data_IF_655977305385
#
_entry.id   IF_655977305385
#
_cell.length_a   1.000
_cell.length_b   1.000
_cell.length_c   1.000
_cell.angle_alpha   90.00
_cell.angle_beta   90.00
_cell.angle_gamma   90.00
#
_symmetry.space_group_name_H-M   'P 1'
#
loop_
_entity.id
_entity.type
_entity.pdbx_description
1 polymer ?
#
# COMPACT_ATOMS: atom_id res chain seq x y z
N UNK A 1 0.65 -8.06 36.44
CA UNK A 1 0.83 -7.21 36.74
C UNK A 1 1.24 -7.05 36.28
N UNK A 2 2.34 -6.70 35.16
CA UNK A 2 3.50 -6.11 34.02
C UNK A 2 3.18 -5.10 33.24
N UNK A 3 3.76 -3.93 33.61
CA UNK A 3 3.45 -2.76 33.60
C UNK A 3 4.84 -2.78 32.07
N UNK A 4 4.39 -2.56 30.59
CA UNK A 4 5.74 -2.37 29.82
C UNK A 4 6.99 -1.61 30.04
N UNK A 5 7.96 -1.87 30.28
CA UNK A 5 8.93 -1.08 30.12
C UNK A 5 9.16 -0.08 28.80
N UNK A 6 8.46 0.90 28.16
CA UNK A 6 8.52 1.29 27.43
C UNK A 6 9.67 2.81 28.06
N UNK A 7 10.47 3.64 27.30
CA UNK A 7 10.84 4.75 27.90
C UNK A 7 9.76 6.04 28.00
N UNK A 8 10.05 6.84 28.94
CA UNK A 8 8.76 7.69 29.36
C UNK A 8 8.25 9.10 27.66
N UNK A 9 9.17 9.00 26.85
CA UNK A 9 9.07 9.21 25.29
C UNK A 9 8.43 7.88 24.59
N UNK A 10 8.64 7.30 24.80
CA UNK A 10 7.66 5.71 23.63
C UNK A 10 6.64 5.51 24.17
N UNK A 11 6.38 5.78 25.83
CA UNK A 11 4.74 5.79 26.26
C UNK A 11 3.99 7.12 25.58
N UNK A 12 4.63 8.09 25.61
CA UNK A 12 3.49 9.67 25.16
C UNK A 12 3.30 9.31 23.76
N UNK A 13 4.95 9.04 23.40
CA UNK A 13 4.30 8.46 21.47
C UNK A 13 3.28 7.83 21.14
N UNK A 14 2.97 6.43 22.47
CA UNK A 14 2.01 5.50 22.42
C UNK A 14 0.85 6.22 22.77
N UNK A 15 0.63 7.23 23.59
CA UNK A 15 -0.44 7.50 23.98
C UNK A 15 -1.10 8.68 23.35
N UNK A 16 -0.49 9.57 22.41
CA UNK A 16 -1.11 10.23 21.00
C UNK A 16 -1.20 9.13 20.14
N UNK A 17 -0.66 7.99 19.62
CA UNK A 17 -1.36 7.32 18.81
C UNK A 17 -2.65 6.71 19.25
N UNK A 18 -2.60 6.09 20.68
CA UNK A 18 -4.37 5.64 21.16
C UNK A 18 -5.51 6.48 20.66
N UNK A 19 -4.76 7.55 21.41
CA UNK A 19 -6.08 8.93 21.45
C UNK A 19 -6.73 8.96 20.09
N UNK A 20 -6.20 8.70 18.57
CA UNK A 20 -6.70 9.51 17.27
C UNK A 20 -7.59 8.28 17.10
N UNK A 21 -7.57 6.76 17.14
CA UNK A 21 -7.74 5.71 16.79
C UNK A 21 -9.30 5.74 16.95
N UNK A 22 -9.81 6.21 18.49
CA UNK A 22 -11.02 5.99 18.83
C UNK A 22 -12.26 6.72 17.96
N UNK A 23 -12.02 8.19 17.02
CA UNK A 23 -12.67 8.84 16.67
C UNK A 23 -12.71 8.40 15.19
N UNK A 24 -11.80 7.33 14.70
CA UNK A 24 -11.84 6.73 13.24
C UNK A 24 -12.37 5.08 13.24
N UNK A 25 -12.81 4.75 14.90
CA UNK A 25 -13.28 3.42 14.75
C UNK A 25 -15.38 4.12 14.75
N UNK A 26 -15.54 5.10 15.23
CA UNK A 26 -16.84 4.79 15.56
C UNK A 26 -17.46 5.65 14.55
N UNK A 27 -16.71 6.54 13.27
CA UNK A 27 -17.62 6.63 12.62
C UNK A 27 -17.73 6.00 10.51
N UNK A 28 -17.29 4.27 11.09
CA UNK A 28 -16.56 3.70 10.54
C UNK A 28 -17.81 2.56 9.75
N UNK A 29 -18.94 3.51 10.11
CA UNK A 29 -20.31 2.21 9.41
C UNK A 29 -21.10 2.59 8.39
N UNK A 30 -20.89 3.76 7.57
CA UNK A 30 -21.50 4.31 6.64
C UNK A 30 -21.33 4.86 5.01
N UNK A 31 -19.84 4.65 5.22
CA UNK A 31 -19.29 5.52 3.48
C UNK A 31 -17.97 4.11 3.03
N UNK A 32 -17.85 3.55 3.56
CA UNK A 32 -16.64 2.54 2.78
C UNK A 32 -16.91 1.04 2.69
N UNK A 33 -18.18 0.77 2.19
CA UNK A 33 -18.20 -0.09 1.23
C UNK A 33 -17.14 -1.10 1.09
N UNK A 34 -17.18 -2.02 1.35
CA UNK A 34 -15.87 -3.09 0.06
C UNK A 34 -16.55 -3.32 -0.73
N UNK A 35 -16.56 -2.52 -1.94
CA UNK A 35 -16.86 -2.55 -3.38
C UNK A 35 -17.74 -2.99 -3.96
N UNK A 36 -18.57 -2.22 -4.26
CA UNK A 36 -19.26 -2.18 -6.05
C UNK A 36 -19.79 -0.58 -6.08
N UNK A 37 -19.16 0.10 -7.39
CA UNK A 37 -18.84 -0.62 -8.48
C UNK A 37 -17.35 -0.55 -9.02
N UNK A 38 -16.93 0.04 -10.31
CA UNK A 38 -15.82 -1.20 -10.65
C UNK A 38 -14.22 -0.47 -9.76
N UNK A 39 -13.88 -1.24 -9.65
CA UNK A 39 -12.63 -1.49 -8.43
C UNK A 39 -11.77 -0.66 -9.16
N UNK A 40 -11.14 0.19 -7.72
CA UNK A 40 -9.62 1.32 -7.99
C UNK A 40 -9.00 1.01 -9.03
N UNK A 41 -9.06 -0.87 -8.93
CA UNK A 41 -8.32 -0.99 -9.89
C UNK A 41 -8.60 -0.91 -11.43
N UNK A 42 -9.71 -1.55 -11.53
CA UNK A 42 -10.70 -1.03 -12.74
C UNK A 42 -10.73 -0.23 -13.40
N UNK A 43 -10.82 0.83 -12.52
CA UNK A 43 -10.57 2.32 -12.98
C UNK A 43 -9.49 3.21 -13.28
N UNK A 44 -8.18 2.72 -12.52
CA UNK A 44 -7.00 2.91 -12.72
C UNK A 44 -6.92 2.14 -14.43
N UNK A 45 -7.13 0.74 -14.82
CA UNK A 45 -6.41 0.23 -15.82
C UNK A 45 -7.32 1.08 -17.11
N UNK A 46 -8.83 1.56 -16.62
CA UNK A 46 -9.32 2.09 -17.92
C UNK A 46 -8.55 3.67 -18.05
N UNK A 47 -8.03 4.21 -17.04
CA UNK A 47 -7.11 5.37 -17.58
C UNK A 47 -5.98 4.81 -17.88
N UNK A 48 -5.45 4.08 -18.54
CA UNK A 48 -4.52 3.70 -18.79
C UNK A 48 -3.10 4.02 -18.06
N UNK A 49 -3.42 3.68 -16.73
CA UNK A 49 -2.30 3.12 -15.74
C UNK A 49 -1.48 1.88 -15.92
N UNK A 50 -0.10 2.11 -16.23
CA UNK A 50 1.04 1.03 -16.46
C UNK A 50 1.02 0.10 -15.21
N UNK A 51 0.87 -0.94 -14.85
CA UNK A 51 1.22 -2.20 -14.04
C UNK A 51 2.43 -2.65 -13.87
N UNK A 52 3.22 -2.77 -12.86
CA UNK A 52 4.80 -3.07 -12.80
C UNK A 52 4.76 -4.21 -12.00
N UNK A 53 4.79 -5.50 -12.16
CA UNK A 53 5.69 -6.78 -11.22
C UNK A 53 7.29 -6.98 -10.93
N UNK A 54 7.72 -6.66 -9.39
CA UNK A 54 8.96 -6.40 -9.53
C UNK A 54 9.17 -8.12 -9.49
N UNK A 55 10.25 -8.10 -10.38
CA UNK A 55 10.72 -9.45 -10.98
C UNK A 55 11.63 -10.07 -9.62
N UNK A 56 12.07 -9.43 -8.81
CA UNK A 56 12.74 -9.79 -7.37
C UNK A 56 12.19 -10.18 -6.53
N UNK A 57 10.87 -9.24 -6.39
CA UNK A 57 9.36 -9.43 -5.34
C UNK A 57 8.91 -11.01 -5.65
N UNK A 58 8.65 -11.15 -6.50
CA UNK A 58 8.14 -12.08 -7.41
C UNK A 58 9.15 -13.59 -7.26
N UNK A 59 10.40 -13.26 -7.36
CA UNK A 59 11.17 -14.35 -7.29
C UNK A 59 11.01 -14.90 -5.43
N UNK A 60 11.19 -14.34 -4.69
CA UNK A 60 11.05 -14.12 -3.75
C UNK A 60 9.77 -14.61 -2.71
N UNK A 61 8.72 -14.56 -3.26
CA UNK A 61 7.28 -15.07 -3.32
C UNK A 61 6.97 -16.11 -4.41
N UNK A 62 7.64 -17.05 -4.96
CA UNK A 62 7.68 -17.91 -5.60
C UNK A 62 6.67 -17.57 -6.94
N UNK A 63 5.84 -16.52 -6.99
CA UNK A 63 4.75 -16.28 -8.44
C UNK A 63 5.12 -16.44 -9.76
N UNK A 64 4.14 -16.84 -10.45
CA UNK A 64 4.67 -16.76 -11.97
C UNK A 64 4.23 -16.10 -12.74
N UNK A 65 4.47 -15.33 -13.62
CA UNK A 65 4.13 -14.48 -14.79
C UNK A 65 2.59 -14.87 -15.06
N UNK A 66 2.34 -16.07 -15.05
CA UNK A 66 0.63 -16.60 -15.30
C UNK A 66 -0.21 -16.40 -14.34
N UNK A 67 0.33 -16.41 -13.12
CA UNK A 67 -0.79 -15.54 -11.76
C UNK A 67 -1.24 -14.60 -11.76
N UNK A 68 -0.92 -13.56 -12.08
CA UNK A 68 -0.27 -12.30 -12.32
C UNK A 68 -1.93 -11.41 -13.25
N UNK A 69 -2.21 -10.04 -13.06
CA UNK A 69 -3.16 -9.50 -13.60
C UNK A 69 -2.88 -9.26 -15.04
N UNK A 70 -3.91 -9.68 -16.14
CA UNK A 70 -3.78 -9.20 -17.47
C UNK A 70 -3.55 -7.78 -17.44
N UNK A 71 -1.69 -7.38 -18.34
CA UNK A 71 -1.79 -6.29 -18.73
C UNK A 71 -0.36 -5.69 -17.67
N UNK A 72 -0.17 -7.10 -16.97
CA UNK A 72 1.05 -6.20 -15.69
C UNK A 72 2.38 -6.69 -16.58
N UNK A 73 3.52 -5.74 -16.61
CA UNK A 73 4.89 -5.62 -17.19
C UNK A 73 5.62 -5.96 -16.34
N UNK A 74 6.91 -7.33 -16.45
CA UNK A 74 7.80 -6.69 -15.34
C UNK A 74 8.98 -5.86 -15.15
N UNK A 75 8.91 -5.70 -14.28
CA UNK A 75 9.89 -4.41 -13.84
C UNK A 75 10.97 -4.65 -12.96
N UNK A 76 12.44 -4.58 -12.85
CA UNK A 76 13.38 -4.12 -12.01
C UNK A 76 13.45 -2.94 -11.57
N UNK A 77 14.39 -3.04 -10.27
CA UNK A 77 14.50 -1.85 -9.71
C UNK A 77 15.18 -0.63 -10.32
N UNK A 78 15.78 -0.82 -11.43
CA UNK A 78 16.49 -0.07 -12.40
C UNK A 78 15.62 0.50 -13.27
N UNK A 79 14.78 0.01 -13.78
CA UNK A 79 13.32 0.54 -13.98
C UNK A 79 12.43 1.25 -13.22
N UNK A 80 12.28 0.97 -12.09
CA UNK A 80 11.61 1.40 -11.16
C UNK A 80 11.87 2.97 -10.82
N UNK A 81 13.51 3.04 -10.85
CA UNK A 81 14.36 4.05 -10.35
C UNK A 81 14.11 5.15 -11.55
N UNK A 82 13.61 4.91 -12.98
CA UNK A 82 14.60 5.22 -14.26
C UNK A 82 13.21 6.25 -14.23
N UNK A 83 12.20 5.12 -14.29
CA UNK A 83 10.60 5.90 -14.36
C UNK A 83 10.51 7.09 -12.91
N UNK A 84 10.96 6.56 -11.86
CA UNK A 84 11.14 7.82 -10.48
C UNK A 84 11.25 8.75 -10.91
N UNK A 85 12.54 8.75 -11.38
CA UNK A 85 13.42 10.14 -12.40
C UNK A 85 12.77 10.82 -13.37
N UNK A 86 12.10 10.06 -14.21
CA UNK A 86 11.67 10.99 -15.03
C UNK A 86 9.88 11.36 -14.71
N UNK A 87 9.54 10.46 -13.43
CA UNK A 87 8.16 10.96 -12.67
C UNK A 87 8.53 12.57 -12.39
N UNK A 88 7.25 13.38 -11.99
CA UNK A 88 7.15 14.77 -11.34
C UNK A 88 6.99 14.55 -9.97
N UNK A 89 6.25 13.41 -9.55
CA UNK A 89 5.62 12.51 -7.63
C UNK A 89 6.23 11.15 -8.44
N UNK A 90 6.99 11.08 -7.30
CA UNK A 90 7.11 9.58 -6.79
C UNK A 90 7.07 9.13 -5.64
N UNK A 91 5.72 8.84 -5.32
CA UNK A 91 5.00 7.87 -4.03
C UNK A 91 5.91 6.64 -3.30
N UNK A 92 6.08 6.36 -2.31
CA UNK A 92 6.40 5.17 -1.40
C UNK A 92 4.78 4.85 -0.55
N UNK A 93 4.32 3.70 -0.79
CA UNK A 93 3.14 3.61 0.08
C UNK A 93 3.17 2.12 0.52
#
# INVERSE_FOLDING_TARGET
MDAPQGSPQARALQDEHDGHGRLHDERRDEETEPHGPPSLIDTAKDLGVEFYACEMSMNVMGLKEEELMDGVKMAGVATALADASESRVTLFI
#
